data_IF_677883626339
#
_entry.id   IF_677883626339
#
_cell.length_a   1.000
_cell.length_b   1.000
_cell.length_c   1.000
_cell.angle_alpha   90.00
_cell.angle_beta   90.00
_cell.angle_gamma   90.00
#
_symmetry.space_group_name_H-M   'P 1'
#
loop_
_entity.id
_entity.type
_entity.pdbx_description
1 polymer ?
#
# COMPACT_ATOMS: atom_id res chain seq x y z
N UNK A 1 -4.31 6.96 -5.04
CA UNK A 1 -3.17 8.25 -4.35
C UNK A 1 -2.50 8.68 -2.90
N UNK A 2 -1.73 9.21 -2.82
CA UNK A 2 -1.31 9.51 -1.14
C UNK A 2 -2.12 10.49 -0.92
N UNK A 3 -2.09 11.22 0.29
CA UNK A 3 -2.76 12.27 0.82
C UNK A 3 -2.41 13.41 0.30
N UNK A 4 -1.16 13.96 0.09
CA UNK A 4 -1.10 14.67 -0.75
C UNK A 4 -1.31 15.39 -2.24
N UNK A 5 -1.04 13.90 -3.06
CA UNK A 5 -1.86 14.11 -4.26
C UNK A 5 -3.12 14.01 -4.31
N UNK A 6 -3.89 13.09 -3.35
CA UNK A 6 -5.47 13.11 -3.25
C UNK A 6 -5.64 14.64 -2.89
N UNK A 7 -5.39 15.21 -2.23
CA UNK A 7 -5.75 16.69 -2.30
C UNK A 7 -5.61 17.95 -3.73
N UNK A 8 -4.24 17.72 -4.11
CA UNK A 8 -4.50 18.24 -5.59
C UNK A 8 -5.46 17.82 -6.44
N UNK A 9 -5.74 16.44 -6.37
CA UNK A 9 -6.77 16.38 -7.43
C UNK A 9 -7.52 16.43 -6.95
N UNK A 10 -8.48 16.94 -5.73
CA UNK A 10 -9.63 17.47 -5.28
C UNK A 10 -9.74 18.69 -5.08
N UNK A 11 -8.63 19.41 -5.67
CA UNK A 11 -8.44 20.98 -5.05
C UNK A 11 -8.49 21.64 -4.11
N UNK A 12 -7.89 20.60 -2.60
CA UNK A 12 -8.19 21.33 -1.42
C UNK A 12 -6.49 21.84 -1.04
N UNK A 13 -6.99 22.87 -0.63
CA UNK A 13 -5.35 24.07 -0.20
C UNK A 13 -4.99 23.13 1.07
N UNK A 14 -5.56 22.12 1.99
CA UNK A 14 -5.26 21.41 2.98
C UNK A 14 -5.28 20.28 3.60
N UNK A 15 -4.89 19.41 3.77
CA UNK A 15 -4.85 17.71 4.21
C UNK A 15 -6.10 17.90 5.36
N UNK A 16 -7.15 16.65 5.03
CA UNK A 16 -7.70 16.01 6.18
C UNK A 16 -7.22 16.13 7.56
N UNK A 17 -7.99 16.53 8.20
CA UNK A 17 -7.90 16.66 9.60
C UNK A 17 -7.71 15.46 10.54
N UNK A 18 -8.61 14.61 9.94
CA UNK A 18 -8.84 13.36 10.86
C UNK A 18 -9.47 11.94 9.83
N UNK A 19 -9.72 10.64 9.83
CA UNK A 19 -10.18 9.79 9.17
C UNK A 19 -11.74 10.02 8.47
N UNK A 20 -12.55 10.81 9.29
CA UNK A 20 -13.79 11.08 9.10
C UNK A 20 -13.66 12.05 7.34
N UNK A 21 -12.67 13.18 7.30
CA UNK A 21 -12.87 13.64 6.31
C UNK A 21 -11.91 13.55 5.48
N UNK A 22 -11.16 12.23 5.27
CA UNK A 22 -10.58 11.13 4.59
C UNK A 22 -11.47 10.37 4.02
N UNK A 23 -12.16 9.77 4.50
CA UNK A 23 -13.38 8.91 4.10
C UNK A 23 -14.25 10.08 2.97
N UNK A 24 -14.50 11.03 3.44
CA UNK A 24 -15.03 11.89 2.16
C UNK A 24 -14.44 12.31 1.20
N UNK A 25 -13.22 12.59 1.57
CA UNK A 25 -12.39 12.90 0.17
C UNK A 25 -12.18 11.52 -1.02
N UNK A 26 -12.36 9.81 -0.03
CA UNK A 26 -12.16 8.90 -1.04
C UNK A 26 -13.12 8.99 -1.90
N UNK A 27 -14.46 9.17 -1.23
CA UNK A 27 -15.83 8.86 -1.65
C UNK A 27 -15.69 10.34 -2.88
N UNK A 28 -15.58 11.62 -2.85
CA UNK A 28 -15.38 12.72 -3.65
C UNK A 28 -14.61 12.43 -4.93
N UNK A 29 -13.61 11.74 -4.87
CA UNK A 29 -12.83 11.29 -5.76
C UNK A 29 -13.11 9.96 -6.42
N UNK A 30 -13.17 9.07 -5.60
CA UNK A 30 -13.95 7.91 -6.67
C UNK A 30 -15.74 8.38 -7.53
N UNK A 31 -15.96 9.36 -7.37
CA UNK A 31 -16.91 9.99 -8.30
C UNK A 31 -16.27 10.33 -10.30
N UNK A 32 -15.25 10.30 -9.70
CA UNK A 32 -13.97 10.54 -11.29
C UNK A 32 -13.68 8.99 -11.41
N UNK A 33 -14.24 8.22 -10.74
CA UNK A 33 -13.82 6.49 -11.38
C UNK A 33 -14.07 5.51 -10.64
N UNK A 34 -14.35 3.93 -11.12
CA UNK A 34 -14.68 2.99 -10.54
C UNK A 34 -14.23 2.86 -9.12
N UNK A 35 -13.43 3.02 -8.92
CA UNK A 35 -12.19 3.21 -7.06
C UNK A 35 -11.67 4.01 -7.21
N UNK A 36 -11.28 4.15 -5.96
CA UNK A 36 -10.16 4.91 -5.47
C UNK A 36 -9.69 4.16 -3.96
N UNK A 37 -8.49 4.35 -4.39
CA UNK A 37 -7.16 3.63 -2.69
C UNK A 37 -6.74 5.26 -2.52
N UNK A 38 -6.97 5.62 -1.31
CA UNK A 38 -6.06 6.45 -0.66
C UNK A 38 -4.99 6.02 0.34
N UNK A 39 -3.72 6.38 0.22
CA UNK A 39 -2.98 5.98 0.72
C UNK A 39 -2.50 6.75 2.29
N UNK A 40 -2.58 6.12 3.50
CA UNK A 40 -2.27 6.71 4.55
C UNK A 40 -1.09 6.63 5.20
N UNK A 41 0.10 6.59 4.25
CA UNK A 41 1.13 6.22 4.89
C UNK A 41 1.58 7.87 5.36
N UNK A 42 1.38 8.91 4.64
CA UNK A 42 1.57 10.38 5.11
C UNK A 42 1.26 10.34 6.76
N UNK A 43 0.02 9.62 7.56
CA UNK A 43 -0.71 9.89 9.22
C UNK A 43 0.46 9.89 9.77
N UNK A 44 0.34 10.61 10.72
CA UNK A 44 1.46 9.54 12.34
C UNK A 44 0.57 8.65 12.87
N UNK A 45 1.05 8.16 13.85
CA UNK A 45 0.79 7.03 14.57
C UNK A 45 1.03 5.96 14.33
N UNK A 46 0.82 4.86 14.87
CA UNK A 46 1.52 3.37 15.15
C UNK A 46 0.50 2.41 14.14
N UNK A 47 -0.29 2.72 13.08
CA UNK A 47 -1.12 2.23 12.42
C UNK A 47 -0.92 3.16 11.05
N UNK A 48 -0.45 2.01 9.86
CA UNK A 48 -1.08 3.40 8.33
C UNK A 48 -2.50 2.44 8.40
N UNK A 49 -3.14 3.58 7.82
CA UNK A 49 -4.62 3.38 7.17
C UNK A 49 -4.89 3.64 6.17
N UNK A 50 -4.95 2.94 5.01
CA UNK A 50 -5.46 3.13 3.20
C UNK A 50 -7.05 2.84 3.78
N UNK A 51 -7.95 3.73 2.17
CA UNK A 51 -9.15 3.73 2.36
C UNK A 51 -9.54 3.43 1.21
N UNK A 52 -10.09 2.49 0.89
CA UNK A 52 -10.67 1.96 -0.51
C UNK A 52 -12.10 2.55 -0.92
N UNK A 53 -12.02 3.72 -1.40
CA UNK A 53 -13.90 3.91 -1.53
C UNK A 53 -14.22 2.98 -3.24
N UNK A 54 -14.86 2.46 -3.25
CA UNK A 54 -15.38 1.51 -4.04
C UNK A 54 -17.58 1.25 -4.17
N UNK A 55 -18.06 1.54 -4.74
CA UNK A 55 -19.22 0.82 -4.85
C UNK A 55 -20.39 2.31 -3.89
N UNK A 56 -19.62 3.07 -3.95
CA UNK A 56 -20.10 4.25 -3.03
C UNK A 56 -19.89 3.53 -0.97
N UNK A 57 -19.31 3.00 -0.71
CA UNK A 57 -18.82 2.70 -0.01
C UNK A 57 -17.03 2.43 0.38
N UNK A 58 -16.76 3.03 1.95
CA UNK A 58 -15.46 2.67 1.82
C UNK A 58 -15.01 1.55 3.10
N UNK A 59 -13.93 1.06 2.70
CA UNK A 59 -13.21 -0.06 3.49
C UNK A 59 -11.69 0.60 3.60
N UNK A 60 -11.54 -0.09 4.49
CA UNK A 60 -10.47 0.44 5.99
C UNK A 60 -9.42 -0.90 5.47
N UNK A 61 -8.05 -0.68 5.54
CA UNK A 61 -7.10 -1.25 4.98
C UNK A 61 -6.19 -0.96 6.27
N UNK A 62 -5.82 -1.32 7.57
CA UNK A 62 -4.77 -0.85 8.68
C UNK A 62 -3.98 -1.92 9.23
N UNK A 63 -3.15 -1.53 8.86
CA UNK A 63 -1.09 -1.97 9.03
C UNK A 63 -0.60 -1.63 10.42
N UNK A 64 0.10 -2.31 11.61
CA UNK A 64 1.52 -1.70 11.83
C UNK A 64 2.18 -1.18 10.69
N UNK A 65 2.65 0.04 11.53
CA UNK A 65 3.85 0.86 11.29
C UNK A 65 5.00 -0.03 11.17
N UNK A 66 5.59 0.03 10.26
CA UNK A 66 7.25 -0.37 10.62
C UNK A 66 8.06 0.83 10.68
N UNK A 67 8.93 0.67 11.48
CA UNK A 67 10.10 1.42 11.57
C UNK A 67 11.42 0.95 10.32
N UNK A 68 11.23 1.85 9.16
CA UNK A 68 12.06 1.40 8.21
C UNK A 68 12.27 2.55 7.13
N UNK A 69 13.43 3.02 7.06
CA UNK A 69 13.99 3.79 5.64
C UNK A 69 13.40 3.62 4.66
N UNK A 70 13.24 2.49 3.83
CA UNK A 70 12.97 1.63 2.96
C UNK A 70 11.43 2.51 2.70
N UNK A 71 11.55 3.45 1.96
CA UNK A 71 10.25 4.26 1.14
C UNK A 71 10.11 4.19 -0.24
N UNK A 72 11.54 4.18 -0.51
CA UNK A 72 11.31 4.27 -2.56
C UNK A 72 10.33 2.67 -3.17
N UNK A 73 10.00 3.24 -3.81
CA UNK A 73 9.40 2.04 -4.82
C UNK A 73 8.11 1.61 -3.66
N UNK A 74 7.49 1.70 -2.65
CA UNK A 74 6.32 1.68 -1.86
C UNK A 74 5.15 1.62 -2.97
N UNK A 75 5.31 3.07 -3.60
CA UNK A 75 3.47 3.24 -4.17
C UNK A 75 3.89 2.46 -5.13
N UNK A 76 5.00 2.45 -6.11
CA UNK A 76 5.18 1.97 -7.21
C UNK A 76 4.77 -0.16 -6.87
N UNK A 77 5.07 -0.36 -6.11
CA UNK A 77 4.96 -1.93 -5.57
C UNK A 77 3.31 -1.74 -5.22
N UNK A 78 3.01 -1.12 -4.73
CA UNK A 78 1.53 -1.30 -4.27
C UNK A 78 0.75 -1.56 -5.20
N UNK A 79 1.12 -0.65 -6.33
CA UNK A 79 0.29 -0.29 -7.42
C UNK A 79 0.26 -1.21 -8.51
N UNK A 80 1.54 -2.26 -8.57
CA UNK A 80 2.29 -3.40 -9.23
C UNK A 80 1.43 -4.54 -9.23
N UNK A 81 1.19 -4.26 -7.46
CA UNK A 81 1.05 -5.61 -6.72
C UNK A 81 -1.16 -5.51 -7.23
N UNK A 82 -1.46 -4.65 -6.90
CA UNK A 82 -3.03 -4.40 -7.23
C UNK A 82 -3.15 -4.67 -8.51
N UNK A 83 -2.52 -4.03 -9.67
CA UNK A 83 -2.73 -4.95 -11.08
C UNK A 83 -2.50 -6.17 -11.24
N UNK A 84 -1.59 -6.90 -10.72
CA UNK A 84 -1.22 -8.10 -11.06
C UNK A 84 -2.13 -9.24 -10.34
N UNK A 85 -2.79 -8.71 -9.09
CA UNK A 85 -3.85 -9.24 -8.55
C UNK A 85 -5.45 -9.27 -9.15
N UNK A 86 -5.57 -8.15 -9.74
CA UNK A 86 -6.93 -7.70 -10.50
C UNK A 86 -6.40 -9.01 -11.67
N UNK A 87 -5.49 -8.73 -12.47
CA UNK A 87 -5.52 -9.35 -13.84
C UNK A 87 -5.64 -10.75 -13.41
N UNK A 88 -5.15 -11.61 -12.05
CA UNK A 88 -5.41 -13.28 -11.62
C UNK A 88 -7.36 -13.33 -11.14
N UNK A 89 -7.73 -12.14 -11.88
CA UNK A 89 -9.73 -12.34 -11.48
C UNK A 89 -9.61 -12.17 -9.89
N UNK A 90 -8.92 -11.42 -9.12
CA UNK A 90 -9.65 -10.96 -7.70
C UNK A 90 -10.42 -9.86 -8.00
N UNK A 91 -11.46 -9.99 -7.29
CA UNK A 91 -12.43 -8.49 -7.12
C UNK A 91 -11.37 -7.24 -6.44
N UNK A 92 -11.84 -5.92 -6.48
CA UNK A 92 -10.92 -5.17 -6.28
C UNK A 92 -10.75 -4.88 -4.80
N UNK A 93 -11.76 -5.12 -4.00
CA UNK A 93 -11.80 -5.49 -2.79
C UNK A 93 -10.71 -5.84 -2.14
N UNK A 94 -10.08 -7.57 -2.53
CA UNK A 94 -9.25 -8.91 -2.30
C UNK A 94 -8.08 -8.11 -2.94
N UNK A 95 -8.28 -7.52 -4.11
CA UNK A 95 -6.96 -7.16 -4.96
C UNK A 95 -6.38 -5.97 -4.07
N UNK A 96 -6.77 -4.95 -3.62
CA UNK A 96 -6.16 -4.37 -2.69
C UNK A 96 -5.84 -4.58 -1.26
N UNK A 97 -6.72 -5.34 -0.44
CA UNK A 97 -6.46 -5.79 0.54
C UNK A 97 -4.93 -6.96 0.49
N UNK A 98 -4.81 -7.80 -0.53
CA UNK A 98 -3.69 -8.91 -0.85
C UNK A 98 -2.30 -7.70 -0.88
N UNK A 99 -2.58 -7.09 -2.07
CA UNK A 99 -1.83 -5.96 -2.23
C UNK A 99 -0.84 -5.55 -1.04
N UNK A 100 -2.21 -4.64 -0.20
CA UNK A 100 -1.30 -3.90 0.94
C UNK A 100 -0.76 -5.14 1.63
N UNK A 101 -1.13 -6.37 1.79
CA UNK A 101 -0.63 -7.54 2.50
C UNK A 101 1.28 -7.47 2.15
N UNK A 102 0.70 -7.39 1.05
CA UNK A 102 2.32 -8.08 0.30
C UNK A 102 3.52 -6.39 0.34
N UNK A 103 2.70 -5.26 0.00
CA UNK A 103 3.85 -4.21 0.43
C UNK A 103 4.02 -3.97 1.82
N UNK A 104 3.49 -4.46 2.92
CA UNK A 104 3.82 -4.45 4.38
C UNK A 104 4.68 -5.57 4.67
N UNK A 105 4.60 -6.93 3.94
CA UNK A 105 5.72 -7.91 4.23
C UNK A 105 7.01 -7.34 3.46
N UNK A 106 6.66 -6.63 2.35
CA UNK A 106 7.81 -6.34 1.40
C UNK A 106 8.84 -5.27 2.45
N UNK A 107 8.32 -4.12 2.69
CA UNK A 107 9.02 -3.56 4.00
C UNK A 107 9.40 -4.02 4.87
N UNK A 108 9.15 -4.84 5.64
CA UNK A 108 9.67 -5.76 6.46
C UNK A 108 10.64 -6.54 6.37
N UNK A 109 10.85 -6.99 5.30
CA UNK A 109 11.99 -7.74 4.79
C UNK A 109 12.73 -6.72 3.83
N UNK A 110 12.51 -5.38 3.88
CA UNK A 110 13.26 -4.82 2.93
C UNK A 110 15.23 -4.85 3.37
N UNK A 111 15.98 -5.18 2.29
CA UNK A 111 17.11 -5.58 2.65
C UNK A 111 18.28 -4.38 3.76
N UNK A 112 17.99 -3.26 3.28
CA UNK A 112 18.38 -2.17 4.24
C UNK A 112 19.68 -1.58 3.38
N UNK A 113 19.50 -1.77 2.05
CA UNK A 113 20.50 -1.78 1.19
C UNK A 113 20.73 0.03 0.86
N UNK A 114 21.67 0.97 1.05
CA UNK A 114 22.31 2.29 0.56
C UNK A 114 21.76 2.99 1.97
N UNK A 115 22.72 3.68 1.51
CA UNK A 115 22.61 5.41 2.97
C UNK A 115 21.48 5.96 2.86
N UNK A 116 20.21 5.55 2.39
CA UNK A 116 19.02 6.71 2.24
C UNK A 116 17.74 5.86 2.09
N UNK A 117 16.59 6.11 1.19
CA UNK A 117 15.63 5.31 1.06
C UNK A 117 15.84 3.88 0.23
N UNK A 118 16.18 2.94 0.84
CA UNK A 118 16.50 1.79 0.52
C UNK A 118 14.81 1.17 -0.92
N UNK A 119 15.80 0.13 -1.51
CA UNK A 119 14.23 -1.02 -1.92
C UNK A 119 13.72 -1.59 -0.74
N UNK A 120 12.39 -1.80 -1.15
CA UNK A 120 11.82 -2.92 -0.78
C UNK A 120 11.92 -4.09 -1.07
N UNK A 121 11.72 -5.12 -0.10
CA UNK A 121 12.48 -6.90 -0.07
C UNK A 121 11.19 -7.52 -1.21
N UNK A 122 11.41 -7.19 -2.69
CA UNK A 122 10.00 -8.13 -3.42
C UNK A 122 9.70 -9.48 -3.24
N UNK A 123 11.38 -9.95 -2.55
CA UNK A 123 11.16 -11.59 -2.85
C UNK A 123 10.87 -12.44 -1.35
N UNK A 124 9.96 -11.76 -0.60
CA UNK A 124 10.03 -12.06 0.57
C UNK A 124 9.09 -13.12 1.04
N UNK A 125 8.49 -13.40 -0.15
CA UNK A 125 7.40 -14.18 -0.28
C UNK A 125 7.78 -15.52 -0.87
N UNK A 126 9.15 -15.66 -1.41
CA UNK A 126 10.27 -16.61 -2.08
C UNK A 126 11.48 -17.14 -1.37
N UNK A 127 11.36 -16.97 0.09
CA UNK A 127 12.35 -17.54 0.35
C UNK A 127 12.23 -18.79 1.34
N UNK A 128 12.09 -19.93 0.69
CA UNK A 128 11.79 -20.63 0.91
C UNK A 128 12.02 -21.70 0.00
N UNK A 129 12.82 -22.24 -0.40
CA UNK A 129 13.27 -23.88 -1.32
C UNK A 129 15.15 -23.60 -1.83
N UNK A 130 15.72 -23.16 -1.16
CA UNK A 130 17.36 -23.05 -1.48
C UNK A 130 18.11 -23.62 0.27
N UNK A 131 17.37 -23.84 0.85
CA UNK A 131 18.74 -24.15 2.01
C UNK A 131 18.35 -25.94 2.43
N UNK A 132 18.40 -26.94 1.80
CA UNK A 132 18.41 -27.92 2.45
C UNK A 132 18.79 -28.96 1.00
N UNK A 133 20.20 -29.14 0.44
CA UNK A 133 20.80 -30.75 0.38
C UNK A 133 22.11 -30.70 0.65
N UNK A 134 23.46 -30.60 1.64
CA UNK A 134 23.87 -30.92 1.27
C UNK A 134 24.33 -32.43 0.58
N UNK A 135 24.92 -32.64 -0.26
CA UNK A 135 25.15 -33.98 -0.68
C UNK A 135 26.83 -33.90 -0.62
N UNK A 136 27.19 -34.83 0.32
CA UNK A 136 28.05 -35.83 0.39
C UNK A 136 28.48 -36.45 -1.01
N UNK A 137 29.85 -35.75 -1.36
CA UNK A 137 30.42 -36.83 -2.76
C UNK A 137 31.62 -37.25 -2.47
#
# INVERSE_FOLDING_TARGET
>A
PNLPEACRLAGLAGAPADEAARRRLALELARRGPAVLLKGGHAAGAEVVDLLALGGEVRRFARPRIASSSTHGTGCTLAAAIAARLARGDAVAAAVGGAVDYLHGAIRHAPGIGGGHGPVGHFWQCTEGERGTSRAG
#
